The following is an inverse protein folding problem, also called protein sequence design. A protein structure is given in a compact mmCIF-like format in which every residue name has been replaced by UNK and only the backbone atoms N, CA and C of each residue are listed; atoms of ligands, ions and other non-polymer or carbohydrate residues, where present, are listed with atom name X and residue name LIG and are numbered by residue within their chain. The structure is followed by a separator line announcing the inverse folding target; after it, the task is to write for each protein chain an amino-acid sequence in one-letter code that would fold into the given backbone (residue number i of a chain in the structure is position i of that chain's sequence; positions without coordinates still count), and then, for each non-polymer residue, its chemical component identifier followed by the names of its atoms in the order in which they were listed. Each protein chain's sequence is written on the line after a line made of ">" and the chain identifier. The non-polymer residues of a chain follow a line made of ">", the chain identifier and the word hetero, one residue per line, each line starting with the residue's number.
data_IF_187129116396
#
_entry.id   IF_187129116396
#
_cell.length_a   1.000
_cell.length_b   1.000
_cell.length_c   1.000
_cell.angle_alpha   90.00
_cell.angle_beta   90.00
_cell.angle_gamma   90.00
#
_symmetry.space_group_name_H-M   'P 1'
#
loop_
_entity.id
_entity.type
_entity.pdbx_description
1 polymer ?
#
# COMPACT_ATOMS: atom_id res chain seq x y z
N UNK A 1 30.67 -5.35 -2.26
CA UNK A 1 28.88 -4.77 -1.29
C UNK A 1 27.04 -5.36 -1.41
N UNK A 2 27.63 -6.00 -2.96
CA UNK A 2 25.61 -6.42 -3.08
C UNK A 2 25.63 -7.55 -2.54
N UNK A 3 26.47 -8.60 -1.90
CA UNK A 3 26.29 -9.86 -2.02
C UNK A 3 25.67 -10.10 -0.35
N UNK A 4 24.95 -9.33 -0.16
CA UNK A 4 23.95 -9.45 1.24
C UNK A 4 22.37 -8.75 1.30
N UNK A 5 22.41 -8.37 0.21
CA UNK A 5 20.87 -7.63 0.07
C UNK A 5 19.97 -8.61 -0.25
N UNK A 6 18.65 -8.93 0.43
CA UNK A 6 17.86 -9.73 0.55
C UNK A 6 16.55 -8.98 -0.25
N UNK A 7 15.57 -10.16 -0.46
CA UNK A 7 14.09 -9.64 -1.11
C UNK A 7 13.47 -9.02 0.26
N UNK A 8 12.76 -7.44 -0.42
CA UNK A 8 11.72 -7.49 0.45
C UNK A 8 11.20 -8.37 1.37
N UNK A 9 10.37 -9.39 0.93
CA UNK A 9 9.58 -10.15 1.82
C UNK A 9 10.71 -10.70 3.06
N UNK A 10 11.87 -11.19 2.98
CA UNK A 10 12.73 -11.68 3.94
C UNK A 10 13.19 -10.62 4.70
N UNK A 11 12.84 -9.40 4.55
CA UNK A 11 13.49 -8.62 5.58
C UNK A 11 12.74 -8.54 6.17
N UNK A 12 11.38 -8.06 5.78
CA UNK A 12 9.90 -8.27 6.27
C UNK A 12 9.46 -9.05 7.42
N UNK A 13 9.65 -10.20 6.31
CA UNK A 13 9.38 -11.32 7.75
C UNK A 13 10.40 -11.01 8.87
N UNK A 14 11.47 -10.53 8.61
CA UNK A 14 12.44 -10.93 9.95
C UNK A 14 12.11 -9.70 10.78
N UNK A 15 11.66 -8.75 10.55
CA UNK A 15 11.07 -7.25 10.92
C UNK A 15 9.82 -7.88 11.77
N UNK A 16 8.47 -8.22 11.08
CA UNK A 16 7.77 -8.80 11.85
C UNK A 16 8.13 -9.72 13.32
N UNK A 17 9.30 -11.03 12.99
CA UNK A 17 9.80 -11.50 14.13
C UNK A 17 10.40 -10.80 15.31
N UNK A 18 10.49 -9.68 14.81
CA UNK A 18 11.93 -8.61 15.80
C UNK A 18 10.48 -7.89 16.18
N UNK A 19 9.19 -7.56 15.97
CA UNK A 19 8.15 -7.28 16.51
C UNK A 19 8.65 -5.38 16.12
N UNK A 20 9.26 -5.18 14.73
CA UNK A 20 9.45 -3.59 14.40
C UNK A 20 8.50 -3.40 13.72
N UNK A 21 7.40 -4.41 13.04
CA UNK A 21 5.82 -3.91 12.69
C UNK A 21 5.45 -3.33 13.19
N UNK A 22 5.00 -2.82 14.47
CA UNK A 22 4.60 -1.82 15.40
C UNK A 22 4.74 -0.36 15.32
N UNK A 23 6.40 -0.17 15.41
CA UNK A 23 6.98 0.56 15.29
C UNK A 23 6.65 1.24 13.85
N UNK A 24 6.66 0.40 13.00
CA UNK A 24 6.31 0.96 11.54
C UNK A 24 4.68 1.82 11.32
N UNK A 25 3.82 0.79 11.93
CA UNK A 25 2.45 1.37 12.02
C UNK A 25 2.67 2.65 12.91
N UNK A 26 2.82 2.62 14.40
CA UNK A 26 2.89 4.22 14.43
C UNK A 26 3.79 5.41 13.63
N UNK A 27 4.89 4.51 12.88
CA UNK A 27 5.78 5.97 11.70
C UNK A 27 4.78 6.27 10.86
N UNK A 28 3.60 5.26 10.18
CA UNK A 28 3.35 5.84 9.13
C UNK A 28 1.66 6.41 9.58
N UNK A 29 1.04 6.38 10.89
CA UNK A 29 -0.27 6.62 11.17
C UNK A 29 -0.75 7.94 11.09
N UNK A 30 0.26 8.66 11.02
CA UNK A 30 -0.11 10.10 10.17
C UNK A 30 -1.04 10.30 8.99
N UNK A 31 -0.30 9.61 7.91
CA UNK A 31 -0.19 9.59 6.80
C UNK A 31 -1.20 8.64 6.64
N UNK A 32 -1.42 7.50 7.13
CA UNK A 32 -2.62 6.67 6.72
C UNK A 32 -3.75 7.34 7.51
N UNK A 33 -4.22 8.07 8.19
CA UNK A 33 -5.01 8.76 8.76
C UNK A 33 -5.48 9.33 7.69
N UNK A 34 -5.08 10.68 7.15
CA UNK A 34 -4.72 11.27 6.22
C UNK A 34 -5.56 10.55 4.81
N UNK A 35 -5.02 9.75 4.43
CA UNK A 35 -4.92 8.78 3.57
C UNK A 35 -6.74 8.26 3.56
N UNK A 36 -7.24 7.47 4.79
CA UNK A 36 -8.65 7.23 5.10
C UNK A 36 -9.17 8.65 5.31
N UNK A 37 -9.19 9.32 5.87
CA UNK A 37 -10.12 10.58 5.97
C UNK A 37 -10.62 11.04 4.67
N UNK A 38 -9.44 10.80 3.68
CA UNK A 38 -9.60 11.76 2.53
C UNK A 38 -10.32 10.38 1.40
N UNK A 39 -10.51 9.22 1.75
CA UNK A 39 -11.23 8.17 1.20
C UNK A 39 -12.39 8.08 1.86
N UNK A 40 -12.87 8.42 2.89
CA UNK A 40 -13.80 8.16 3.81
C UNK A 40 -14.55 9.32 3.38
N UNK A 41 -14.38 10.45 3.26
CA UNK A 41 -15.12 11.81 3.10
C UNK A 41 -16.40 11.84 2.93
N UNK A 42 -16.33 11.11 1.22
CA UNK A 42 -17.89 11.13 0.85
C UNK A 42 -18.09 9.86 0.47
N UNK A 43 -18.22 8.52 0.91
CA UNK A 43 -18.42 7.33 1.33
C UNK A 43 -19.75 7.78 2.25
N UNK A 44 -20.80 7.32 1.10
CA UNK A 44 -22.17 7.40 1.75
C UNK A 44 -22.45 5.85 1.57
N UNK A 45 -22.48 4.84 0.89
CA UNK A 45 -22.72 3.56 0.23
C UNK A 45 -21.51 2.31 0.81
N UNK A 46 -22.02 1.57 1.17
CA UNK A 46 -21.59 0.60 1.35
C UNK A 46 -20.51 -0.34 0.92
N UNK A 47 -19.12 -0.53 1.50
CA UNK A 47 -17.76 -0.84 0.12
C UNK A 47 -17.05 -1.88 1.03
N UNK A 48 -16.36 -2.63 -0.15
CA UNK A 48 -15.17 -3.31 0.06
C UNK A 48 -13.73 -3.10 0.24
N UNK A 49 -13.20 -3.44 0.59
CA UNK A 49 -11.82 -2.85 0.96
C UNK A 49 -10.53 -3.94 0.78
N UNK A 50 -9.32 -3.76 -0.20
CA UNK A 50 -8.35 -4.44 0.08
C UNK A 50 -7.52 -3.84 0.45
N UNK A 51 -6.66 -4.51 1.59
CA UNK A 51 -4.94 -3.50 2.01
C UNK A 51 -3.97 -4.20 1.80
N UNK A 52 -3.25 -3.37 0.24
CA UNK A 52 -1.97 -4.48 -0.76
C UNK A 52 -0.70 -4.28 0.21
N UNK A 53 -0.35 -5.12 0.77
CA UNK A 53 0.48 -5.04 1.59
C UNK A 53 0.40 -4.96 2.72
N UNK A 54 -0.62 -5.63 3.67
CA UNK A 54 -1.38 -5.08 4.86
C UNK A 54 0.02 -5.09 5.82
N UNK A 55 0.67 -5.90 5.35
CA UNK A 55 1.72 -6.42 7.04
C UNK A 55 0.96 -6.89 8.44
N UNK A 56 0.89 -6.72 9.51
CA UNK A 56 -0.05 -7.00 10.36
C UNK A 56 -1.69 -6.79 10.70
N UNK A 57 -1.67 -6.71 9.61
CA UNK A 57 -3.39 -6.50 9.46
C UNK A 57 -3.67 -4.51 10.01
N UNK A 58 -2.80 -4.01 10.36
CA UNK A 58 -3.45 -3.36 11.37
C UNK A 58 -4.71 -1.81 10.65
N UNK A 59 -4.21 -1.71 9.86
CA UNK A 59 -5.41 -1.28 8.84
C UNK A 59 -6.50 -1.59 8.43
N UNK A 60 -6.37 -2.69 7.85
CA UNK A 60 -7.78 -4.07 7.59
C UNK A 60 -8.67 -3.53 8.97
N UNK A 61 -8.23 -3.59 10.00
CA UNK A 61 -8.51 -3.44 11.84
C UNK A 61 -9.62 -2.63 11.43
N UNK A 62 -8.67 -1.31 11.30
CA UNK A 62 -9.29 0.25 11.51
C UNK A 62 -10.65 -0.06 10.71
N UNK A 63 -10.27 -0.26 8.92
CA UNK A 63 -11.13 -0.09 7.89
C UNK A 63 -12.68 -1.02 8.29
N UNK A 64 -12.11 -2.11 8.56
CA UNK A 64 -13.67 -3.34 8.95
C UNK A 64 -13.92 -2.85 9.62
N UNK A 65 -14.02 -1.55 10.76
CA UNK A 65 -14.31 -0.96 11.82
C UNK A 65 -15.34 -0.11 11.28
N UNK A 66 -15.27 0.20 10.38
CA UNK A 66 -16.16 1.49 9.23
C UNK A 66 -17.76 0.71 9.39
N UNK A 67 -18.41 1.47 10.05
CA UNK A 67 -20.26 0.97 9.67
C UNK A 67 -20.34 0.66 8.43
N UNK A 68 -19.80 1.20 7.27
CA UNK A 68 -20.34 0.96 5.81
C UNK A 68 -19.48 -0.03 4.87
N UNK A 69 -17.91 -0.69 6.07
CA UNK A 69 -17.10 -1.58 5.29
C UNK A 69 -18.03 -2.76 4.97
N UNK A 70 -18.36 -3.62 4.27
CA UNK A 70 -19.02 -4.77 4.14
C UNK A 70 -17.96 -5.89 4.52
N UNK A 71 -16.46 -5.74 3.64
CA UNK A 71 -16.03 -6.94 3.74
C UNK A 71 -14.13 -5.66 3.63
N UNK A 72 -13.33 -6.37 4.46
CA UNK A 72 -12.24 -5.75 4.51
C UNK A 72 -11.16 -7.24 4.64
N UNK A 73 -10.14 -6.96 3.23
CA UNK A 73 -9.23 -8.08 3.24
C UNK A 73 -7.85 -7.28 3.22
N UNK A 74 -6.72 -8.34 3.85
CA UNK A 74 -5.42 -7.92 3.57
C UNK A 74 -4.75 -8.82 3.35
N UNK A 75 -4.08 -8.32 1.78
CA UNK A 75 -3.27 -9.58 1.30
C UNK A 75 -1.13 -8.79 1.70
N UNK A 76 -0.36 -10.01 1.93
CA UNK A 76 0.85 -9.25 2.30
C UNK A 76 1.45 -10.94 1.79
N UNK A 77 2.84 -10.85 1.61
CA UNK A 77 4.12 -11.83 0.81
C UNK A 77 4.48 -12.10 2.10
N UNK A 78 4.42 -11.60 2.76
CA UNK A 78 5.02 -12.08 4.33
C UNK A 78 4.87 -13.23 4.96
N UNK A 79 4.64 -14.33 5.03
CA UNK A 79 3.70 -15.38 6.06
C UNK A 79 3.50 -15.29 7.48
N UNK A 80 4.55 -14.73 7.65
CA UNK A 80 4.65 -14.38 9.37
C UNK A 80 4.07 -13.26 9.72
N UNK A 81 3.39 -11.79 8.87
CA UNK A 81 3.04 -10.94 8.62
C UNK A 81 1.33 -11.33 9.16
N UNK A 82 0.77 -12.00 7.88
CA UNK A 82 -0.56 -12.65 8.11
C UNK A 82 -0.86 -13.35 9.53
N UNK A 83 0.05 -14.50 9.39
CA UNK A 83 0.05 -15.57 10.46
C UNK A 83 -0.03 -14.27 12.02
N UNK A 84 0.67 -13.44 12.03
CA UNK A 84 0.36 -12.35 13.06
C UNK A 84 -1.20 -11.44 12.79
N UNK A 85 -1.51 -10.98 11.70
CA UNK A 85 -2.57 -10.24 11.39
C UNK A 85 -3.57 -11.34 12.15
N UNK A 86 -3.99 -13.02 11.57
CA UNK A 86 -4.91 -13.31 11.75
C UNK A 86 -4.51 -14.04 13.15
N UNK A 87 -3.92 -13.83 14.00
CA UNK A 87 -3.34 -13.81 15.41
C UNK A 87 -4.12 -13.05 16.22
N UNK A 88 -4.14 -11.76 15.85
CA UNK A 88 -4.77 -10.57 16.12
C UNK A 88 -6.55 -10.77 15.89
N UNK A 89 -6.45 -10.58 14.67
CA UNK A 89 -8.15 -10.24 14.24
C UNK A 89 -8.61 -11.89 13.94
N UNK A 90 -9.81 -11.90 13.71
CA UNK A 90 -10.76 -12.87 13.58
C UNK A 90 -11.81 -12.23 12.70
N UNK A 91 -12.06 -11.15 12.59
CA UNK A 91 -13.31 -10.79 12.02
C UNK A 91 -12.96 -10.57 10.98
N UNK A 92 -11.93 -9.93 9.93
CA UNK A 92 -11.58 -9.90 8.74
C UNK A 92 -10.76 -10.50 7.93
N UNK A 93 -10.16 -10.91 6.72
CA UNK A 93 -9.81 -11.60 5.91
C UNK A 93 -8.62 -11.34 5.94
N UNK A 94 -7.77 -12.24 6.06
CA UNK A 94 -5.82 -12.59 5.80
C UNK A 94 -5.20 -13.23 4.55
N UNK A 95 -4.63 -12.69 3.34
CA UNK A 95 -4.18 -13.76 2.56
C UNK A 95 -2.67 -13.92 2.04
N UNK A 96 -2.13 -14.80 2.32
CA UNK A 96 -0.73 -15.13 2.16
C UNK A 96 -0.50 -15.25 0.71
N UNK A 97 -0.13 -13.68 -0.30
CA UNK A 97 0.08 -14.05 -1.46
C UNK A 97 1.41 -13.10 -1.90
N UNK A 98 1.55 -13.64 -3.00
CA UNK A 98 2.29 -12.92 -3.73
C UNK A 98 1.22 -11.42 -4.95
N UNK A 99 1.65 -10.03 -4.54
CA UNK A 99 0.60 -9.23 -4.91
C UNK A 99 0.28 -9.20 -6.34
N UNK A 100 1.56 -9.11 -7.26
CA UNK A 100 1.86 -9.60 -8.58
C UNK A 100 0.83 -10.18 -9.19
N UNK A 101 0.82 -11.36 -9.16
CA UNK A 101 0.16 -12.58 -9.53
C UNK A 101 -1.12 -12.86 -9.03
N UNK A 102 -1.59 -12.33 -7.81
CA UNK A 102 -2.70 -12.64 -7.10
C UNK A 102 -4.28 -11.94 -7.62
N UNK A 103 -5.51 -12.43 -7.43
CA UNK A 103 -6.55 -11.78 -7.90
C UNK A 103 -7.22 -12.24 -6.90
N UNK A 104 -8.50 -11.42 -6.09
CA UNK A 104 -9.17 -11.81 -4.97
C UNK A 104 -10.54 -12.23 -5.75
N UNK A 105 -11.08 -12.88 -4.89
CA UNK A 105 -12.62 -13.98 -5.85
C UNK A 105 -13.39 -12.75 -6.59
N UNK A 106 -13.74 -11.57 -5.53
CA UNK A 106 -14.56 -10.67 -6.17
C UNK A 106 -13.50 -9.34 -6.26
N UNK A 107 -13.92 -8.39 -7.28
CA UNK A 107 -13.23 -7.03 -7.33
C UNK A 107 -14.01 -5.94 -6.04
N UNK A 108 -13.16 -5.03 -5.98
CA UNK A 108 -13.52 -4.43 -4.58
C UNK A 108 -13.61 -2.53 -5.14
N UNK A 109 -14.53 -2.06 -4.17
CA UNK A 109 -14.69 -0.25 -4.09
C UNK A 109 -13.51 0.22 -4.18
N UNK A 110 -12.54 -0.56 -3.21
CA UNK A 110 -11.12 0.74 -3.09
C UNK A 110 -10.00 -0.53 -2.82
N UNK A 111 -8.93 -0.10 -3.28
CA UNK A 111 -7.65 -0.64 -2.75
C UNK A 111 -6.88 0.55 -2.46
N UNK A 112 -6.10 -0.06 -1.18
CA UNK A 112 -4.96 0.78 0.27
C UNK A 112 -3.79 0.52 0.03
N UNK A 113 -2.89 0.71 -0.06
CA UNK A 113 -1.62 0.43 0.00
C UNK A 113 -0.67 1.75 0.94
N UNK A 114 0.28 1.09 1.92
CA UNK A 114 1.33 2.48 2.14
C UNK A 114 2.85 1.28 2.45
N UNK A 115 3.81 1.69 1.76
CA UNK A 115 5.02 2.06 2.06
C UNK A 115 5.21 0.45 0.73
N UNK A 116 4.50 -0.06 0.17
CA UNK A 116 4.69 -1.18 -0.64
C UNK A 116 4.82 -1.12 -2.07
N UNK A 117 4.49 0.05 -3.12
CA UNK A 117 4.21 -0.63 -4.46
C UNK A 117 5.73 0.05 -5.11
N UNK A 118 6.64 0.10 -4.64
CA UNK A 118 7.97 0.63 -4.78
C UNK A 118 9.22 -0.64 -4.37
N UNK A 119 8.45 -1.85 -3.97
CA UNK A 119 9.12 -3.07 -3.32
C UNK A 119 9.09 -3.59 -4.66
N UNK A 120 8.57 -3.77 -5.69
CA UNK A 120 8.86 -4.12 -7.32
C UNK A 120 9.42 -3.93 -8.02
N UNK A 121 9.93 -5.05 -9.18
CA UNK A 121 10.49 -4.46 -9.87
C UNK A 121 10.25 -3.15 -11.13
N UNK A 122 8.90 -3.21 -11.02
CA UNK A 122 8.01 -2.59 -12.01
C UNK A 122 6.43 -2.14 -11.57
N UNK A 123 6.72 -1.20 -10.92
CA UNK A 123 5.45 -0.50 -9.99
C UNK A 123 4.44 -0.58 -10.98
N UNK A 124 4.44 0.06 -11.92
CA UNK A 124 3.54 0.66 -13.15
C UNK A 124 2.49 -0.87 -13.51
N UNK A 125 3.32 -1.98 -13.71
CA UNK A 125 3.02 -3.32 -13.95
C UNK A 125 1.71 -3.71 -12.62
N UNK A 126 2.44 -3.73 -11.48
CA UNK A 126 1.41 -3.82 -10.08
C UNK A 126 0.68 -2.66 -10.14
N UNK A 127 0.34 -1.43 -10.77
CA UNK A 127 -0.87 -1.08 -10.83
C UNK A 127 -1.42 -1.12 -11.65
N UNK A 128 -1.04 -1.58 -13.09
CA UNK A 128 -2.03 -2.02 -13.83
C UNK A 128 -3.04 -3.20 -13.22
N UNK A 129 -2.69 -4.15 -12.74
CA UNK A 129 -2.71 -5.62 -12.46
C UNK A 129 -3.63 -5.29 -11.45
N UNK A 130 -3.31 -4.37 -10.44
CA UNK A 130 -4.75 -3.87 -9.72
C UNK A 130 -5.84 -3.05 -9.95
N UNK A 131 -5.67 -2.19 -10.66
CA UNK A 131 -6.47 -1.49 -11.61
C UNK A 131 -7.50 -2.80 -12.89
N UNK A 132 -6.56 -3.37 -13.43
CA UNK A 132 -7.75 -4.63 -14.16
C UNK A 132 -8.24 -5.71 -13.34
N UNK A 133 -7.55 -5.84 -12.64
CA UNK A 133 -8.13 -7.54 -12.13
C UNK A 133 -8.73 -7.17 -10.69
N UNK A 134 -8.64 -5.88 -9.34
CA UNK A 134 -8.83 -6.06 -8.12
C UNK A 134 -10.09 -4.89 -8.31
N UNK A 135 -10.18 -3.70 -8.76
CA UNK A 135 -10.70 -2.83 -8.58
C UNK A 135 -12.35 -2.89 -9.61
N UNK A 136 -13.46 -2.74 -9.19
CA UNK A 136 -14.60 -2.60 -9.48
C UNK A 136 -14.50 -1.13 -10.56
N UNK A 137 -15.48 -0.93 -11.62
CA UNK A 137 -15.57 0.27 -12.13
C UNK A 137 -16.15 1.18 -11.31
N UNK A 138 -15.58 2.40 -11.25
CA UNK A 138 -15.91 3.82 -10.30
C UNK A 138 -14.76 3.04 -8.87
N UNK A 139 -13.99 2.32 -8.67
CA UNK A 139 -12.91 1.44 -7.64
C UNK A 139 -12.10 2.59 -7.75
N UNK A 140 -11.67 2.85 -6.16
CA UNK A 140 -10.55 3.79 -5.72
C UNK A 140 -9.52 3.29 -5.51
N UNK A 141 -8.29 3.38 -6.35
CA UNK A 141 -6.92 3.03 -5.90
C UNK A 141 -5.88 4.45 -4.97
N UNK A 142 -5.90 4.18 -3.57
CA UNK A 142 -5.06 4.98 -3.33
C UNK A 142 -3.88 4.77 -2.29
N UNK A 143 -2.10 5.22 -2.75
CA UNK A 143 -1.10 4.35 -2.19
C UNK A 143 -0.39 5.88 -1.54
N UNK A 144 0.45 5.37 -0.46
CA UNK A 144 1.24 6.40 -0.07
C UNK A 144 2.65 5.81 0.28
N UNK A 145 4.03 6.48 -0.31
CA UNK A 145 5.01 6.29 -0.41
C UNK A 145 5.80 7.23 0.23
N UNK A 146 7.06 6.68 0.57
CA UNK A 146 8.25 7.62 1.26
C UNK A 146 9.24 7.75 0.62
N UNK A 147 9.70 6.21 0.00
CA UNK A 147 10.76 6.42 -1.63
C UNK A 147 10.41 6.78 -2.96
N UNK A 148 10.52 7.97 -2.86
CA UNK A 148 10.62 8.92 -4.39
C UNK A 148 11.70 9.95 -4.88
N UNK A 149 11.72 9.97 -5.84
CA UNK A 149 12.69 10.97 -6.17
C UNK A 149 12.92 12.47 -5.50
N UNK A 150 11.89 13.18 -5.07
CA UNK A 150 11.90 14.43 -4.55
C UNK A 150 12.14 14.43 -2.76
N UNK A 151 11.99 12.70 -2.41
CA UNK A 151 11.93 12.56 -1.34
C UNK A 151 13.87 12.46 -0.62
N UNK A 152 14.78 13.41 -1.44
CA UNK A 152 15.91 13.22 -0.77
C UNK A 152 16.59 12.10 0.65
N UNK A 153 16.20 12.13 1.50
CA UNK A 153 16.66 11.49 2.82
C UNK A 153 15.82 9.99 2.45
N UNK A 154 15.56 9.39 1.49
CA UNK A 154 15.32 7.96 1.24
C UNK A 154 15.96 7.81 0.17
N UNK A 155 17.21 7.77 -0.20
CA UNK A 155 17.97 8.13 -1.11
C UNK A 155 18.88 6.61 -1.10
N UNK A 156 19.44 6.69 0.48
CA UNK A 156 20.23 5.34 1.11
C UNK A 156 19.36 4.68 1.09
N UNK A 157 17.88 3.94 1.24
CA UNK A 157 16.92 3.18 2.16
C UNK A 157 17.34 2.00 1.53
N UNK A 158 17.39 1.62 0.32
CA UNK A 158 17.78 0.09 -0.19
C UNK A 158 19.09 -0.36 0.37
N UNK A 159 20.15 0.60 0.88
CA UNK A 159 21.78 -0.11 1.41
C UNK A 159 21.39 -0.33 3.03
N UNK A 160 20.84 1.01 3.51
CA UNK A 160 20.57 0.70 4.82
C UNK A 160 19.41 0.02 5.43
N UNK A 161 18.64 -0.51 4.72
CA UNK A 161 17.75 -1.89 4.77
C UNK A 161 18.35 -2.91 4.46
N UNK A 162 19.13 -2.93 3.58
CA UNK A 162 19.78 -3.98 2.65
C UNK A 162 18.61 -4.75 1.92
N UNK A 163 17.61 -4.47 1.30
CA UNK A 163 17.01 -4.63 0.15
C UNK A 163 16.74 -4.41 -1.10
N UNK A 164 16.93 -5.29 -1.41
CA UNK A 164 17.68 -5.74 -2.87
C UNK A 164 16.68 -4.98 -4.39
N UNK A 165 15.06 -4.69 -4.58
CA UNK A 165 14.44 -4.03 -4.87
C UNK A 165 13.62 -3.63 -3.87
N UNK A 166 14.30 -2.25 -4.70
CA UNK A 166 13.45 -0.85 -4.30
C UNK A 166 12.93 0.10 -5.81
N UNK A 167 12.42 0.20 -6.37
CA UNK A 167 12.11 1.22 -7.36
C UNK A 167 11.91 2.61 -6.76
N UNK A 168 12.84 3.06 -7.80
CA UNK A 168 12.93 4.86 -7.36
C UNK A 168 12.01 5.58 -8.45
N UNK A 169 10.88 6.29 -8.17
CA UNK A 169 10.50 7.16 -9.63
C UNK A 169 10.00 8.24 -8.79
N UNK A 170 10.18 9.01 -9.74
CA UNK A 170 9.69 10.69 -9.13
C UNK A 170 7.97 10.53 -9.27
N UNK A 171 7.33 11.81 -8.23
CA UNK A 171 6.26 12.12 -8.22
C UNK A 171 5.08 11.70 -9.87
N UNK A 172 5.95 12.75 -10.40
CA UNK A 172 5.82 12.37 -12.18
C UNK A 172 5.56 11.48 -12.72
N UNK A 173 6.45 10.27 -12.46
CA UNK A 173 6.38 8.94 -13.16
C UNK A 173 5.39 8.13 -12.67
N UNK A 174 5.08 8.23 -11.30
CA UNK A 174 4.04 7.84 -9.85
C UNK A 174 2.76 8.35 -11.18
N UNK A 175 2.79 9.29 -11.17
CA UNK A 175 1.18 9.96 -11.95
C UNK A 175 0.39 9.43 -13.51
N UNK A 176 1.70 9.94 -13.85
CA UNK A 176 2.10 9.15 -15.06
C UNK A 176 1.61 7.72 -15.14
N UNK A 177 2.19 6.95 -14.26
CA UNK A 177 2.09 5.64 -14.51
C UNK A 177 -0.07 5.34 -14.09
N UNK A 178 -0.40 5.75 -12.75
CA UNK A 178 -1.59 5.77 -12.53
C UNK A 178 -2.80 6.58 -13.82
N UNK A 179 -2.00 7.50 -14.60
CA UNK A 179 -3.07 7.47 -15.85
C UNK A 179 -2.92 6.33 -16.82
N UNK A 180 -1.46 5.94 -16.92
CA UNK A 180 -1.44 5.00 -18.33
C UNK A 180 -2.31 3.81 -17.76
N UNK A 181 -2.47 2.90 -16.49
CA UNK A 181 -3.26 2.18 -16.08
C UNK A 181 -4.09 2.20 -16.36
N UNK A 182 -5.27 3.44 -16.56
CA UNK A 182 -6.60 3.76 -16.95
C UNK A 182 -7.62 4.02 -15.61
N UNK A 183 -6.45 5.10 -14.67
CA UNK A 183 -7.63 5.47 -13.50
C UNK A 183 -7.32 7.22 -14.03
N UNK A 184 -8.59 7.44 -13.91
CA UNK A 184 -8.90 8.90 -14.12
C UNK A 184 -8.98 10.02 -12.69
N UNK A 185 -9.40 10.85 -12.57
CA UNK A 185 -9.35 12.20 -11.36
C UNK A 185 -8.20 11.98 -10.32
N UNK A 186 -7.20 11.28 -10.93
CA UNK A 186 -5.36 11.31 -10.43
C UNK A 186 -5.24 12.67 -9.94
N UNK A 187 -5.04 12.61 -8.50
CA UNK A 187 -4.71 13.37 -7.40
C UNK A 187 -3.43 13.26 -6.65
N UNK A 188 -2.60 13.68 -6.40
CA UNK A 188 -1.14 13.83 -5.56
C UNK A 188 -0.95 14.63 -4.83
N UNK A 189 -0.87 14.04 -3.51
CA UNK A 189 -0.43 15.61 -2.32
C UNK A 189 0.47 14.51 -1.29
N UNK A 190 1.11 15.78 -0.81
CA UNK A 190 2.10 14.94 0.09
C UNK A 190 1.94 15.13 1.65
N UNK A 191 2.32 14.55 2.67
CA UNK A 191 1.66 14.35 4.12
C UNK A 191 2.95 14.56 5.06
N UNK A 192 3.12 15.17 5.98
CA UNK A 192 4.11 15.38 7.51
C UNK A 192 5.04 15.99 6.56
N UNK A 193 5.36 16.61 5.24
CA UNK A 193 6.68 17.75 5.38
C UNK A 193 7.38 18.19 6.78
N UNK A 194 8.73 18.29 6.49
CA UNK A 194 9.05 18.67 7.46
C UNK A 194 10.67 19.00 7.17
N UNK A 195 11.38 20.06 7.18
CA UNK A 195 12.64 20.47 6.75
C UNK A 195 12.93 19.90 5.29
N UNK A 196 14.00 19.01 5.38
CA UNK A 196 14.65 18.14 4.13
C UNK A 196 13.92 16.82 3.82
N UNK A 197 12.52 16.27 4.81
CA UNK A 197 12.07 15.14 4.45
C UNK A 197 10.26 15.98 3.77
N UNK A 198 10.36 15.11 2.22
CA UNK A 198 9.65 15.46 1.55
C UNK A 198 8.22 15.50 1.78
N UNK A 199 8.33 14.31 2.97
CA UNK A 199 6.67 13.52 3.55
C UNK A 199 6.78 12.87 2.80
N UNK A 200 5.48 11.85 3.18
CA UNK A 200 4.69 10.56 2.39
C UNK A 200 3.73 11.47 1.20
N UNK A 201 3.98 11.05 -0.29
CA UNK A 201 3.63 11.23 -1.29
C UNK A 201 2.73 10.04 -1.41
N UNK A 202 1.66 10.83 -1.37
CA UNK A 202 0.36 10.14 -1.46
C UNK A 202 -0.47 9.91 -3.13
N UNK A 203 -0.95 9.20 -3.33
CA UNK A 203 -1.68 9.10 -5.24
C UNK A 203 -2.75 8.69 -4.85
N UNK A 204 -3.62 9.09 -5.48
CA UNK A 204 -4.97 8.20 -5.97
C UNK A 204 -5.64 8.66 -7.23
N UNK A 205 -6.36 7.72 -7.60
CA UNK A 205 -7.14 7.74 -8.71
C UNK A 205 -8.10 6.93 -8.79
N UNK A 206 -9.39 7.25 -9.60
CA UNK A 206 -10.81 6.07 -9.68
C UNK A 206 -10.53 4.79 -11.19
N UNK A 207 -10.83 4.10 -10.85
CA UNK A 207 -11.29 3.09 -12.49
C UNK A 207 -12.02 3.93 -12.95
N UNK A 208 -11.97 4.53 -14.91
CA UNK A 208 -12.89 4.28 -15.18
C UNK A 208 -14.07 3.66 -15.21
N UNK A 209 -15.54 4.11 -15.23
CA UNK A 209 -16.53 3.42 -15.52
C UNK A 209 -17.09 2.31 -17.37
N UNK A 210 -16.05 2.54 -17.68
CA UNK A 210 -16.02 1.78 -19.01
C UNK A 210 -15.26 0.41 -19.56
#
# INVERSE_FOLDING_TARGET
>A
MLSNMKLPIEVFTKWAEEGRDEAMAKGHANSVNAMLEFTFKNIDNRFTFIDSGCGNGWVVRIVGDHPLCNKAIGVDGSKSMIEKAISIDKKNTYEYEDLIDWIPDEKVDIVFSMEVFYYVKNPIELIDHVVKNWLKPEGRLIIGIDYYKENEPSESWPLDCGISIMTRMSEKEWSDGFIKSGLVNVLTWREGQKDKWGGTLILTGEKDSN
#
